data_IF_220670235071
#
_entry.id   IF_220670235071
#
_cell.length_a   1.000
_cell.length_b   1.000
_cell.length_c   1.000
_cell.angle_alpha   90.00
_cell.angle_beta   90.00
_cell.angle_gamma   90.00
#
_symmetry.space_group_name_H-M   'P 1'
#
loop_
_entity.id
_entity.type
_entity.pdbx_description
1 polymer ?
#
# COMPACT_ATOMS: atom_id res chain seq x y z
N UNK A 1 14.66 -13.08 1.41
CA UNK A 1 13.07 -12.61 1.66
C UNK A 1 12.31 -13.89 2.54
N UNK A 2 11.75 -14.46 0.97
CA UNK A 2 10.73 -16.06 1.93
C UNK A 2 11.65 -17.19 2.62
N UNK A 3 13.15 -16.84 2.91
CA UNK A 3 14.14 -17.75 3.76
C UNK A 3 13.90 -17.08 4.87
N UNK A 4 13.32 -15.78 4.96
CA UNK A 4 13.21 -15.49 6.60
C UNK A 4 12.07 -15.38 6.89
N UNK A 5 11.19 -15.81 8.24
CA UNK A 5 9.91 -15.88 8.64
C UNK A 5 9.04 -14.23 7.72
N UNK A 6 8.88 -14.21 6.69
CA UNK A 6 7.94 -12.94 6.49
C UNK A 6 6.47 -13.20 6.47
N UNK A 7 5.41 -12.46 7.53
CA UNK A 7 3.90 -12.36 7.23
C UNK A 7 3.65 -12.32 6.04
N UNK A 8 4.07 -11.11 5.53
CA UNK A 8 3.69 -10.04 4.12
C UNK A 8 4.27 -9.79 3.48
N UNK A 9 4.02 -10.13 2.05
CA UNK A 9 4.92 -9.08 0.98
C UNK A 9 4.03 -7.80 0.13
N UNK A 10 4.73 -7.08 0.19
CA UNK A 10 4.12 -5.71 -0.06
C UNK A 10 4.91 -5.52 -1.84
N UNK A 11 4.38 -5.99 -2.80
CA UNK A 11 4.37 -5.71 -4.25
C UNK A 11 4.30 -3.77 -4.46
N UNK A 12 5.16 -3.26 -4.16
CA UNK A 12 4.43 -1.82 -4.21
C UNK A 12 5.64 -0.63 -5.52
N UNK A 13 4.16 -0.40 -6.30
CA UNK A 13 5.26 0.65 -7.44
C UNK A 13 4.35 2.20 -7.34
N UNK A 14 5.38 2.18 -8.28
CA UNK A 14 4.54 3.82 -8.54
C UNK A 14 3.89 4.22 -9.42
N UNK A 15 3.83 3.10 -10.54
CA UNK A 15 2.50 2.69 -11.49
C UNK A 15 1.90 1.69 -11.80
N UNK A 16 0.50 1.23 -10.97
CA UNK A 16 0.19 -0.16 -10.97
C UNK A 16 -0.09 -0.75 -11.93
N UNK A 17 -0.68 -0.22 -13.19
CA UNK A 17 -0.74 0.15 -14.69
C UNK A 17 -0.05 -1.03 -14.96
N UNK A 18 1.35 -1.17 -14.87
CA UNK A 18 2.05 -2.37 -15.63
C UNK A 18 1.88 -3.85 -15.83
N UNK A 19 1.41 -4.17 -16.85
CA UNK A 19 0.86 -5.83 -17.04
C UNK A 19 2.04 -6.80 -16.13
N UNK A 20 3.05 -6.29 -16.10
CA UNK A 20 4.14 -7.06 -15.13
C UNK A 20 3.97 -7.10 -13.67
N UNK A 21 3.02 -6.02 -13.06
CA UNK A 21 3.07 -6.01 -11.81
C UNK A 21 1.80 -7.18 -11.51
N UNK A 22 1.11 -7.42 -12.39
CA UNK A 22 0.21 -8.60 -11.88
C UNK A 22 0.02 -9.83 -12.76
N UNK A 23 1.59 -9.86 -13.25
CA UNK A 23 2.17 -11.06 -13.84
C UNK A 23 2.89 -11.66 -12.19
N UNK A 24 3.77 -10.83 -11.87
CA UNK A 24 4.45 -10.88 -10.53
C UNK A 24 3.57 -11.52 -9.10
N UNK A 25 2.54 -10.80 -9.07
CA UNK A 25 1.36 -11.31 -8.35
C UNK A 25 1.68 -12.50 -8.53
N UNK A 26 0.85 -12.87 -9.44
CA UNK A 26 0.46 -14.18 -9.57
C UNK A 26 1.45 -15.29 -10.06
N UNK A 27 3.03 -15.07 -10.21
CA UNK A 27 3.91 -15.85 -10.29
C UNK A 27 4.41 -16.09 -8.55
N UNK A 28 4.30 -14.97 -7.37
CA UNK A 28 4.55 -15.33 -6.32
C UNK A 28 3.03 -16.00 -5.82
N UNK A 29 1.95 -15.92 -5.98
CA UNK A 29 0.75 -16.83 -5.27
C UNK A 29 1.48 -18.01 -5.87
N UNK A 30 1.54 -18.50 -7.09
CA UNK A 30 2.02 -19.56 -7.64
C UNK A 30 2.61 -20.11 -6.77
N UNK A 31 3.81 -19.52 -6.39
CA UNK A 31 5.09 -20.09 -5.48
C UNK A 31 4.54 -20.33 -4.20
N UNK A 32 3.70 -19.82 -3.28
CA UNK A 32 3.62 -19.32 -2.36
C UNK A 32 2.61 -18.47 -2.09
N UNK A 33 1.37 -20.26 -2.10
CA UNK A 33 -0.25 -19.75 -2.07
C UNK A 33 -0.66 -19.26 -0.66
N UNK A 34 0.40 -19.81 0.55
CA UNK A 34 -0.40 -19.42 1.85
C UNK A 34 0.25 -17.87 2.25
N UNK A 35 1.43 -17.48 1.66
CA UNK A 35 1.54 -15.86 1.78
C UNK A 35 0.68 -14.67 1.58
N UNK A 36 0.59 -14.09 2.49
CA UNK A 36 -0.01 -12.79 2.37
C UNK A 36 0.29 -11.41 1.82
N UNK A 37 -0.27 -10.73 0.70
CA UNK A 37 0.11 -10.13 -0.46
C UNK A 37 -0.83 -9.02 -0.30
N UNK A 38 0.19 -7.53 -0.26
CA UNK A 38 -0.19 -6.29 -0.47
C UNK A 38 -0.23 -6.25 -1.85
N UNK A 39 -1.40 -5.67 -2.63
CA UNK A 39 -0.77 -5.11 -4.23
C UNK A 39 -0.73 -3.79 -4.62
N UNK A 40 -0.18 -2.74 -5.32
CA UNK A 40 -0.40 -1.55 -4.80
C UNK A 40 0.65 -0.58 -5.97
N UNK A 41 0.82 0.70 -5.77
CA UNK A 41 -0.64 1.39 -5.40
C UNK A 41 -1.61 1.58 -6.27
N UNK A 42 -2.63 1.30 -6.26
CA UNK A 42 -3.99 1.71 -7.18
C UNK A 42 -4.10 3.01 -7.47
N UNK A 43 -3.82 3.40 -8.79
CA UNK A 43 -4.68 4.57 -9.15
C UNK A 43 -5.83 4.51 -10.27
N UNK A 44 -6.55 3.35 -10.60
CA UNK A 44 -7.85 3.38 -11.24
C UNK A 44 -8.15 2.30 -11.05
N UNK A 45 -10.06 1.89 -11.55
CA UNK A 45 -10.73 0.94 -11.31
C UNK A 45 -10.30 -0.06 -12.10
N UNK A 46 -9.63 -0.20 -13.33
CA UNK A 46 -9.11 -1.48 -13.96
C UNK A 46 -8.00 -2.09 -13.15
N UNK A 47 -7.32 -1.57 -12.84
CA UNK A 47 -5.76 -1.76 -11.73
C UNK A 47 -6.81 -2.27 -10.68
N UNK A 48 -7.43 -1.71 -9.77
CA UNK A 48 -8.28 -2.60 -8.80
C UNK A 48 -8.66 -4.11 -9.49
N UNK A 49 -9.81 -4.08 -10.11
CA UNK A 49 -10.19 -5.20 -10.74
C UNK A 49 -9.15 -6.33 -10.86
N UNK A 50 -8.11 -5.79 -11.66
CA UNK A 50 -6.69 -6.62 -11.95
C UNK A 50 -6.04 -7.59 -11.10
N UNK A 51 -6.25 -6.22 -9.73
CA UNK A 51 -5.56 -6.67 -8.49
C UNK A 51 -6.11 -7.89 -7.70
N UNK A 52 -7.52 -7.90 -7.80
CA UNK A 52 -8.65 -8.74 -7.12
C UNK A 52 -8.72 -9.53 -7.43
N UNK A 53 -8.91 -9.67 -9.24
CA UNK A 53 -8.44 -11.06 -9.94
C UNK A 53 -6.92 -12.05 -9.59
N UNK A 54 -5.97 -11.50 -9.71
CA UNK A 54 -5.04 -11.52 -8.87
C UNK A 54 -4.86 -12.23 -7.33
N UNK A 55 -6.02 -12.03 -6.41
CA UNK A 55 -5.82 -13.01 -5.96
C UNK A 55 -5.36 -12.19 -4.87
N UNK A 56 -4.99 -10.87 -4.63
CA UNK A 56 -4.38 -9.80 -3.39
C UNK A 56 -5.35 -10.06 -2.24
N UNK A 57 -4.68 -10.02 -1.14
CA UNK A 57 -5.12 -9.75 0.35
C UNK A 57 -5.87 -8.57 0.76
N UNK A 58 -4.53 -7.77 0.45
CA UNK A 58 -4.61 -6.09 0.50
C UNK A 58 -4.15 -5.30 -0.68
N UNK A 59 -5.06 -4.21 -0.61
CA UNK A 59 -4.64 -2.93 -2.02
C UNK A 59 -4.18 -1.62 -1.28
N UNK A 60 -3.15 -1.15 -1.72
CA UNK A 60 -3.14 0.07 -1.59
C UNK A 60 -2.98 1.01 -2.58
N UNK A 61 -4.05 1.99 -1.87
CA UNK A 61 -4.58 2.96 -2.20
C UNK A 61 -3.68 4.42 -2.05
N UNK A 62 -3.58 4.97 -2.89
CA UNK A 62 -2.93 6.86 -2.76
C UNK A 62 -4.49 7.58 -2.13
N UNK A 63 -4.08 7.72 -1.14
CA UNK A 63 -5.09 8.97 -0.77
C UNK A 63 -4.50 10.14 -0.73
N UNK A 64 -4.39 10.86 -1.45
CA UNK A 64 -3.73 12.95 -1.24
C UNK A 64 -5.10 13.54 -1.31
N UNK A 65 -4.89 14.78 -0.39
CA UNK A 65 -5.67 15.68 -0.47
C UNK A 65 -7.31 16.06 -1.83
N UNK A 66 -6.35 15.37 -3.44
CA UNK A 66 -7.24 15.73 -3.98
C UNK A 66 -7.71 14.07 -5.08
N UNK A 67 -7.57 13.15 -3.83
CA UNK A 67 -7.62 11.94 -4.80
C UNK A 67 -8.67 10.85 -3.49
N UNK A 68 -9.83 11.25 -3.68
CA UNK A 68 -10.62 10.37 -2.75
C UNK A 68 -11.08 9.21 -3.92
N UNK A 69 -9.93 8.29 -3.74
CA UNK A 69 -10.48 6.52 -4.46
C UNK A 69 -11.92 6.27 -4.20
N UNK A 70 -13.04 6.45 -5.26
CA UNK A 70 -13.89 6.43 -5.12
C UNK A 70 -14.17 4.48 -5.73
N UNK A 71 -13.06 4.04 -5.80
CA UNK A 71 -13.40 2.68 -6.76
C UNK A 71 -14.51 1.87 -5.91
N UNK A 72 -15.04 1.42 -6.29
CA UNK A 72 -16.09 0.32 -5.72
C UNK A 72 -14.98 -0.64 -5.77
N UNK A 73 -15.08 -1.16 -4.35
CA UNK A 73 -14.50 -2.93 -4.20
C UNK A 73 -14.76 -3.41 -3.84
N UNK A 74 -14.88 -4.87 -4.23
CA UNK A 74 -15.53 -5.80 -3.35
C UNK A 74 -15.04 -6.23 -1.77
N UNK A 75 -16.06 -6.20 -0.88
CA UNK A 75 -15.54 -6.30 0.45
C UNK A 75 -14.54 -7.05 1.45
N UNK A 76 -14.51 -8.18 0.28
CA UNK A 76 -13.41 -8.91 0.86
C UNK A 76 -11.64 -8.51 0.91
N UNK A 77 -11.33 -7.88 -0.08
CA UNK A 77 -10.09 -7.34 -0.10
C UNK A 77 -10.01 -6.40 1.32
N UNK A 78 -8.80 -6.08 1.80
CA UNK A 78 -8.71 -5.10 2.69
C UNK A 78 -7.88 -4.02 2.09
N UNK A 79 -7.82 -2.31 2.64
CA UNK A 79 -7.44 -1.47 1.97
C UNK A 79 -6.28 -0.54 2.50
N UNK A 80 -5.25 -0.03 1.96
CA UNK A 80 -4.33 0.52 2.96
C UNK A 80 -4.09 1.42 2.03
N UNK A 81 -4.62 2.83 2.88
CA UNK A 81 -4.53 4.18 2.34
C UNK A 81 -3.07 4.35 2.09
N UNK A 82 -2.37 5.08 1.52
CA UNK A 82 -0.74 5.31 1.01
C UNK A 82 -0.78 7.32 0.82
N UNK A 83 0.19 7.47 1.11
CA UNK A 83 1.03 8.77 0.38
C UNK A 83 0.12 9.61 1.57
N UNK A 84 0.48 11.09 1.60
CA UNK A 84 -0.38 12.06 1.97
C UNK A 84 -0.85 12.84 3.41
N UNK A 85 -0.29 11.61 3.94
CA UNK A 85 -1.04 11.87 5.95
C UNK A 85 0.30 13.05 6.29
N UNK A 86 -0.12 13.87 6.63
CA UNK A 86 0.40 15.37 7.30
C UNK A 86 0.31 15.34 8.54
N UNK A 87 -1.52 15.55 9.12
CA UNK A 87 -1.58 15.05 10.52
C UNK A 87 -2.65 14.05 10.88
N UNK A 88 -2.64 14.05 12.47
CA UNK A 88 -3.32 13.10 12.51
C UNK A 88 -5.05 12.88 12.33
N UNK A 89 -5.52 14.26 11.84
CA UNK A 89 -6.91 14.25 10.94
C UNK A 89 -6.80 13.47 9.68
N UNK A 90 -5.78 13.68 9.27
CA UNK A 90 -5.62 12.74 7.66
C UNK A 90 -5.65 11.38 8.00
N UNK A 91 -5.46 10.75 8.63
CA UNK A 91 -5.83 9.69 9.41
C UNK A 91 -6.82 9.21 9.58
N UNK A 92 -7.87 10.35 10.48
CA UNK A 92 -9.17 10.06 10.73
C UNK A 92 -10.12 10.41 9.61
N UNK A 93 -9.86 10.57 8.81
CA UNK A 93 -10.32 11.20 7.08
C UNK A 93 -10.15 9.78 6.32
N UNK A 94 -9.01 8.99 6.29
CA UNK A 94 -8.67 8.30 5.33
C UNK A 94 -9.45 6.89 5.67
N UNK A 95 -9.67 6.32 6.99
CA UNK A 95 -10.16 5.82 7.88
C UNK A 95 -12.10 5.51 7.30
N UNK A 96 -12.29 7.64 7.80
CA UNK A 96 -13.66 7.44 7.38
C UNK A 96 -14.18 7.16 6.35
N UNK A 97 -12.89 7.55 4.86
CA UNK A 97 -13.39 7.35 3.95
C UNK A 97 -13.10 5.57 3.33
N UNK A 98 -13.62 4.60 4.55
CA UNK A 98 -13.06 3.35 3.96
C UNK A 98 -12.57 2.81 3.84
N UNK A 99 -10.73 3.16 3.97
CA UNK A 99 -9.16 2.71 4.33
C UNK A 99 -9.44 1.39 5.83
N UNK A 100 -9.14 0.44 5.74
CA UNK A 100 -8.70 -0.65 7.21
C UNK A 100 -7.48 -0.08 7.65
N UNK A 101 -6.49 0.55 7.05
CA UNK A 101 -5.41 0.86 7.36
C UNK A 101 -4.54 1.97 6.66
N UNK A 102 -3.83 2.70 7.23
CA UNK A 102 -2.58 3.89 6.55
C UNK A 102 -1.32 3.58 6.66
N UNK A 103 -0.82 4.06 5.22
CA UNK A 103 0.94 4.04 5.51
C UNK A 103 1.15 5.19 5.56
N UNK A 104 1.98 5.22 6.49
CA UNK A 104 2.56 6.47 7.17
C UNK A 104 3.69 6.29 6.76
N UNK A 105 5.00 7.62 5.74
CA UNK A 105 6.15 7.48 5.66
C UNK A 105 6.57 8.58 6.12
N UNK A 106 6.71 10.17 5.88
CA UNK A 106 7.59 11.18 6.13
C UNK A 106 7.57 11.68 7.35
N UNK A 107 6.44 11.30 8.02
CA UNK A 107 6.51 11.09 9.68
C UNK A 107 7.35 10.56 10.41
N UNK A 108 7.56 9.40 10.10
CA UNK A 108 8.29 8.46 10.86
C UNK A 108 9.94 9.21 10.20
N UNK A 109 10.34 9.66 9.01
CA UNK A 109 11.24 9.88 8.49
C UNK A 109 12.75 10.07 9.46
N UNK A 110 11.68 11.04 10.46
CA UNK A 110 12.34 12.40 11.54
C UNK A 110 12.55 11.13 12.60
N UNK A 111 12.25 10.00 12.60
CA UNK A 111 12.15 9.40 14.30
C UNK A 111 13.94 8.98 14.53
N UNK A 112 14.14 8.67 16.07
CA UNK A 112 15.25 8.29 16.48
C UNK A 112 15.30 6.62 15.89
N UNK A 113 14.55 5.75 15.29
CA UNK A 113 14.50 4.85 14.72
C UNK A 113 14.77 4.21 13.65
N UNK A 114 14.26 5.69 12.39
CA UNK A 114 14.92 5.76 10.69
C UNK A 114 16.01 6.19 10.57
N UNK A 115 16.29 4.90 9.61
CA UNK A 115 17.52 4.76 9.40
C UNK A 115 18.47 6.68 8.45
N UNK A 116 19.62 6.70 8.73
CA UNK A 116 20.10 7.90 8.48
C UNK A 116 20.95 8.41 9.79
N UNK A 117 21.50 9.58 9.58
CA UNK A 117 22.34 10.01 10.49
C UNK A 117 21.99 11.34 10.84
N UNK A 118 21.31 11.78 12.02
CA UNK A 118 21.11 13.05 12.96
C UNK A 118 22.10 14.42 12.42
N UNK A 119 21.71 14.98 11.69
CA UNK A 119 22.51 15.85 11.54
C UNK A 119 22.02 17.06 12.41
N UNK A 120 22.69 18.13 13.18
CA UNK A 120 22.61 19.27 13.47
C UNK A 120 22.74 20.33 12.44
N UNK A 121 21.72 21.31 12.02
CA UNK A 121 21.91 21.94 10.80
C UNK A 121 21.08 23.33 11.44
N UNK A 122 22.01 24.36 11.75
CA UNK A 122 21.72 26.10 11.98
C UNK A 122 21.01 25.90 13.47
N UNK A 123 21.33 24.91 14.60
CA UNK A 123 20.51 25.16 15.59
C UNK A 123 19.32 24.66 15.90
#
# INVERSE_FOLDING_TARGET
MVREEIDVINVNTSNGHSGNIINTIKEIKTMYSNMQLIGGNIATKEVTESLIDASVDAMKIRIGPRSICTTSHSKKNKLIADDGVKYSGDIAKAIAAGADSVMIDSIFTGSAESPGEIIMYKG
#
